data_IF_247855319814
#
_entry.id   IF_247855319814
#
_cell.length_a   1.000
_cell.length_b   1.000
_cell.length_c   1.000
_cell.angle_alpha   90.00
_cell.angle_beta   90.00
_cell.angle_gamma   90.00
#
_symmetry.space_group_name_H-M   'P 1'
#
loop_
_entity.id
_entity.type
_entity.pdbx_description
1 polymer ?
#
# COMPACT_ATOMS: atom_id res chain seq x y z
N UNK A 1 13.13 -66.42 22.59
CA UNK A 1 14.00 -65.36 21.62
C UNK A 1 13.06 -64.26 21.32
N UNK A 2 11.90 -64.89 21.07
CA UNK A 2 10.62 -63.86 20.57
C UNK A 2 10.11 -62.91 21.46
N UNK A 3 9.88 -62.53 22.73
CA UNK A 3 9.58 -61.49 23.64
C UNK A 3 10.29 -60.20 23.33
N UNK A 4 11.80 -60.40 23.42
CA UNK A 4 12.80 -58.96 22.93
C UNK A 4 12.51 -58.53 22.26
N UNK A 5 12.46 -59.14 20.83
CA UNK A 5 12.32 -58.99 19.32
C UNK A 5 11.24 -58.03 19.27
N UNK A 6 9.92 -58.89 19.63
CA UNK A 6 8.74 -57.75 19.79
C UNK A 6 8.61 -56.19 20.63
N UNK A 7 8.89 -56.98 21.44
CA UNK A 7 8.87 -55.42 22.33
C UNK A 7 10.05 -54.44 21.77
N UNK A 8 11.06 -54.57 20.92
CA UNK A 8 11.69 -53.80 20.57
C UNK A 8 10.99 -53.42 19.33
N UNK A 9 10.24 -54.29 18.50
CA UNK A 9 9.95 -53.71 17.24
C UNK A 9 8.48 -52.74 17.61
N UNK A 10 7.89 -53.34 18.85
CA UNK A 10 6.95 -52.17 19.62
C UNK A 10 7.16 -51.20 19.85
N UNK A 11 8.53 -50.40 20.40
CA UNK A 11 9.43 -49.46 21.08
C UNK A 11 9.26 -48.64 19.91
N UNK A 12 9.51 -49.30 18.65
CA UNK A 12 10.10 -48.38 17.49
C UNK A 12 8.88 -47.90 16.99
N UNK A 13 7.82 -48.91 16.82
CA UNK A 13 6.52 -48.26 15.96
C UNK A 13 6.11 -46.91 17.07
N UNK A 14 5.84 -47.28 17.94
CA UNK A 14 5.70 -46.02 19.14
C UNK A 14 6.74 -45.03 18.91
N UNK A 15 7.79 -44.74 18.94
CA UNK A 15 8.85 -43.93 18.84
C UNK A 15 8.40 -43.24 17.25
N UNK A 16 8.35 -43.95 16.29
CA UNK A 16 7.91 -43.33 14.90
C UNK A 16 6.82 -42.79 14.61
N UNK A 17 5.82 -43.46 15.61
CA UNK A 17 3.80 -42.72 15.59
C UNK A 17 4.50 -41.31 16.27
N UNK A 18 4.97 -41.07 17.86
CA UNK A 18 5.49 -39.63 18.60
C UNK A 18 6.03 -38.96 17.59
N UNK A 19 6.72 -39.44 16.78
CA UNK A 19 7.77 -38.17 15.95
C UNK A 19 7.04 -37.83 15.06
N UNK A 20 6.37 -38.78 14.09
CA UNK A 20 5.17 -38.60 13.01
C UNK A 20 4.29 -37.71 13.31
N UNK A 21 4.03 -37.67 15.15
CA UNK A 21 2.77 -36.78 15.30
C UNK A 21 3.55 -35.24 15.77
N UNK A 22 4.66 -35.41 16.60
CA UNK A 22 5.54 -34.18 16.83
C UNK A 22 6.09 -33.41 15.57
N UNK A 23 6.50 -33.65 14.47
CA UNK A 23 6.48 -33.54 13.18
C UNK A 23 5.46 -32.60 12.46
N UNK A 24 4.23 -33.19 12.85
CA UNK A 24 2.90 -32.71 12.42
C UNK A 24 2.79 -31.49 13.21
N UNK A 25 2.97 -31.84 14.32
CA UNK A 25 2.44 -30.73 15.24
C UNK A 25 3.22 -29.10 14.82
N UNK A 26 4.74 -29.79 15.05
CA UNK A 26 5.55 -28.77 14.50
C UNK A 26 5.33 -27.92 13.46
N UNK A 27 5.32 -28.89 11.70
CA UNK A 27 4.60 -28.42 10.75
C UNK A 27 3.63 -27.59 10.62
N UNK A 28 2.19 -27.65 11.29
CA UNK A 28 0.89 -26.85 11.73
C UNK A 28 1.22 -25.60 12.39
N UNK A 29 2.01 -25.67 13.31
CA UNK A 29 2.60 -24.32 14.02
C UNK A 29 3.39 -23.81 13.12
N UNK A 30 4.05 -24.10 12.11
CA UNK A 30 5.06 -22.81 11.48
C UNK A 30 4.29 -22.56 10.57
N UNK A 31 2.81 -23.36 10.08
CA UNK A 31 1.65 -22.92 8.74
C UNK A 31 1.48 -22.09 9.30
N UNK A 32 0.41 -22.05 10.59
CA UNK A 32 -0.08 -20.94 11.39
C UNK A 32 0.61 -19.77 11.31
N UNK A 33 1.82 -19.75 12.01
CA UNK A 33 2.83 -18.37 12.08
C UNK A 33 3.20 -17.89 10.94
N UNK A 34 3.19 -18.41 9.95
CA UNK A 34 3.28 -18.46 8.59
C UNK A 34 2.12 -17.31 8.29
N UNK A 35 1.30 -17.86 8.40
CA UNK A 35 -0.66 -17.54 8.18
C UNK A 35 -0.79 -16.09 9.03
N UNK A 36 -0.57 -16.06 9.81
CA UNK A 36 -0.63 -15.20 11.02
C UNK A 36 0.17 -13.93 10.91
N UNK A 37 1.38 -14.17 10.17
CA UNK A 37 2.26 -13.45 9.57
C UNK A 37 1.76 -12.31 8.31
N UNK A 38 1.68 -13.48 7.41
CA UNK A 38 0.92 -13.16 6.10
C UNK A 38 -0.20 -12.20 6.21
N UNK A 39 -1.25 -12.41 6.78
CA UNK A 39 -2.23 -11.77 7.58
C UNK A 39 -2.38 -10.30 8.14
N UNK A 40 -1.15 -10.40 8.87
CA UNK A 40 -1.10 -8.81 9.48
C UNK A 40 -0.01 -8.22 8.45
N UNK A 41 0.85 -8.49 7.49
CA UNK A 41 1.67 -7.71 6.70
C UNK A 41 -0.08 -7.54 5.67
N UNK A 42 -0.79 -8.05 4.94
CA UNK A 42 -1.98 -7.64 4.15
C UNK A 42 -2.57 -6.65 4.77
N UNK A 43 -3.55 -7.10 6.65
CA UNK A 43 -3.86 -5.65 6.81
C UNK A 43 -2.82 -4.39 7.25
N UNK A 44 -1.76 -4.32 7.40
CA UNK A 44 -0.29 -3.53 7.35
C UNK A 44 -0.84 -2.64 5.96
N UNK A 45 -0.67 -3.56 4.66
CA UNK A 45 -0.51 -2.75 3.59
C UNK A 45 -2.13 -1.95 3.25
N UNK A 46 -3.06 -2.80 3.83
CA UNK A 46 -4.08 -1.91 4.03
C UNK A 46 -4.63 -0.97 4.23
N UNK A 47 -3.89 -0.89 5.77
CA UNK A 47 -4.11 0.38 6.72
C UNK A 47 -3.43 1.62 6.11
N UNK A 48 -2.28 1.33 5.54
CA UNK A 48 -1.57 1.92 4.75
C UNK A 48 -2.33 2.92 3.45
N UNK A 49 -2.90 1.88 2.71
CA UNK A 49 -3.73 2.63 0.87
C UNK A 49 -4.85 3.19 1.56
N UNK A 50 -5.53 2.67 2.75
CA UNK A 50 -5.98 3.72 3.72
C UNK A 50 -5.86 4.85 4.21
N UNK A 51 -4.95 5.12 4.49
CA UNK A 51 -4.43 6.17 5.15
C UNK A 51 -3.41 7.11 4.23
N UNK A 52 -3.10 6.41 3.05
CA UNK A 52 -2.72 7.32 2.15
C UNK A 52 -4.09 8.02 1.40
N UNK A 53 -4.79 7.05 0.96
CA UNK A 53 -5.95 7.78 0.38
C UNK A 53 -6.78 8.78 1.46
N UNK A 54 -7.05 8.41 2.46
CA UNK A 54 -7.35 9.70 3.43
C UNK A 54 -6.77 11.07 3.29
N UNK A 55 -5.38 10.65 3.62
CA UNK A 55 -4.50 12.02 3.61
C UNK A 55 -4.51 12.65 2.20
N UNK A 56 -4.47 11.70 1.11
CA UNK A 56 -5.12 12.67 -0.17
C UNK A 56 -6.37 13.31 -0.30
N UNK A 57 -7.61 12.85 0.02
CA UNK A 57 -8.69 13.34 0.66
C UNK A 57 -8.34 14.28 1.78
N UNK A 58 -8.04 14.51 2.50
CA UNK A 58 -7.85 15.10 3.92
C UNK A 58 -7.40 16.82 3.40
N UNK A 59 -6.17 16.55 2.82
CA UNK A 59 -5.51 17.91 1.80
C UNK A 59 -5.96 18.38 0.85
N UNK A 60 -7.11 18.07 -0.31
CA UNK A 60 -7.58 18.73 -1.11
C UNK A 60 -8.33 19.93 -0.92
N UNK A 61 -7.42 21.43 -1.56
CA UNK A 61 -8.64 22.24 -1.32
C UNK A 61 -9.79 22.57 -2.09
N UNK A 62 -9.71 22.18 -3.70
CA UNK A 62 -10.69 22.29 -3.89
C UNK A 62 -10.36 21.48 -6.23
N UNK A 63 -11.88 21.13 -6.55
CA UNK A 63 -11.16 20.33 -7.46
C UNK A 63 -11.56 21.42 -8.97
N UNK A 64 -11.27 21.08 -9.64
CA UNK A 64 -11.14 22.06 -11.20
C UNK A 64 -11.05 21.38 -12.41
N UNK A 65 -12.03 21.21 -13.18
CA UNK A 65 -12.06 21.06 -14.52
C UNK A 65 -11.41 21.60 -15.31
N UNK A 66 -9.66 21.55 -15.55
CA UNK A 66 -9.10 21.40 -17.09
C UNK A 66 -9.65 21.84 -18.34
N UNK A 67 -9.20 22.90 -18.98
CA UNK A 67 -10.01 23.75 -20.00
C UNK A 67 -8.88 23.29 -21.22
N UNK A 68 -9.02 23.84 -22.45
CA UNK A 68 -8.22 23.45 -23.31
C UNK A 68 -7.26 24.87 -23.09
N UNK A 69 -7.51 25.71 -22.75
CA UNK A 69 -6.35 26.81 -22.77
C UNK A 69 -5.96 26.82 -21.03
N UNK A 70 -6.03 25.89 -20.09
CA UNK A 70 -5.74 26.00 -19.29
C UNK A 70 -4.14 24.99 -18.91
N UNK A 71 -3.22 24.85 -18.41
CA UNK A 71 -1.83 24.34 -18.13
C UNK A 71 -1.86 24.10 -16.57
N UNK A 72 -1.33 23.15 -15.95
CA UNK A 72 -1.00 22.55 -14.55
C UNK A 72 -0.11 24.03 -13.63
N UNK A 73 0.71 24.49 -14.79
CA UNK A 73 1.35 26.13 -14.03
C UNK A 73 -0.04 27.18 -13.69
N UNK A 74 -0.81 27.24 -14.93
CA UNK A 74 -1.68 28.48 -14.63
C UNK A 74 -2.67 27.90 -13.75
N UNK A 75 -3.24 26.58 -13.35
CA UNK A 75 -4.34 26.13 -11.95
C UNK A 75 -3.36 26.24 -10.73
N UNK A 76 -1.88 26.18 -10.62
CA UNK A 76 -1.41 26.38 -9.97
C UNK A 76 -0.73 27.60 -9.52
N UNK A 77 -1.14 28.71 -10.16
CA UNK A 77 -1.04 30.21 -10.55
C UNK A 77 -2.13 30.74 -9.49
N UNK A 78 -3.50 30.10 -10.18
CA UNK A 78 -4.79 30.72 -9.95
C UNK A 78 -5.39 30.08 -8.35
N UNK A 79 -4.25 28.79 -7.64
CA UNK A 79 -5.03 28.49 -6.71
C UNK A 79 -3.83 28.55 -5.77
N UNK A 80 -2.42 28.99 -5.73
CA UNK A 80 -1.64 29.05 -4.92
C UNK A 80 -0.68 30.01 -5.12
N UNK A 81 -0.73 30.97 -6.50
CA UNK A 81 -0.17 32.01 -6.44
C UNK A 81 0.82 32.48 -6.96
N UNK A 82 1.10 31.45 -7.42
CA UNK A 82 2.79 30.57 -7.83
C UNK A 82 2.41 29.52 -9.45
N UNK A 83 3.48 29.70 -10.48
CA UNK A 83 3.50 28.70 -11.51
C UNK A 83 4.63 27.83 -11.62
N UNK A 84 5.12 28.48 -10.04
CA UNK A 84 6.93 27.58 -10.31
C UNK A 84 6.69 26.21 -9.55
N UNK A 85 7.86 25.11 -10.01
CA UNK A 85 8.13 23.73 -9.26
C UNK A 85 8.23 24.45 -7.91
N UNK A 86 8.20 23.82 -6.71
CA UNK A 86 6.55 22.74 -6.47
C UNK A 86 5.65 22.77 -6.90
N UNK A 87 4.81 24.03 -7.21
CA UNK A 87 3.20 24.32 -6.91
C UNK A 87 2.58 23.46 -8.17
N UNK A 88 2.80 23.30 -9.40
CA UNK A 88 1.85 22.74 -10.55
C UNK A 88 2.70 21.54 -10.15
N UNK A 89 3.33 21.01 -9.82
CA UNK A 89 4.34 19.30 -9.64
C UNK A 89 3.28 18.78 -8.65
N UNK A 90 3.13 19.73 -7.21
CA UNK A 90 2.26 19.24 -6.15
C UNK A 90 0.19 18.59 -7.05
N UNK A 91 0.17 19.83 -7.79
CA UNK A 91 -1.16 19.30 -8.46
C UNK A 91 -0.92 17.80 -9.65
N UNK A 92 0.08 17.77 -10.39
CA UNK A 92 0.11 16.91 -10.88
C UNK A 92 0.77 15.11 -10.33
N UNK A 93 0.87 15.40 -9.24
CA UNK A 93 1.10 14.26 -8.11
C UNK A 93 -0.03 13.60 -7.66
N UNK A 94 -1.01 14.79 -6.89
CA UNK A 94 -2.41 14.34 -6.53
C UNK A 94 -3.49 13.57 -7.77
N UNK A 95 -2.86 13.87 -8.62
CA UNK A 95 -3.63 13.48 -9.89
C UNK A 95 -3.02 12.69 -11.14
N UNK A 96 -1.92 12.40 -10.73
CA UNK A 96 -0.96 11.32 -11.62
C UNK A 96 -2.00 10.36 -12.44
N UNK A 97 -2.91 9.65 -11.65
CA UNK A 97 -3.70 8.55 -11.80
C UNK A 97 -4.43 9.12 -13.18
N UNK A 98 -5.13 10.51 -13.05
CA UNK A 98 -5.83 11.01 -13.95
C UNK A 98 -5.19 11.26 -15.71
N UNK A 99 -4.30 11.99 -14.85
CA UNK A 99 -2.93 12.41 -15.87
C UNK A 99 -1.96 11.75 -16.72
N UNK A 100 -2.04 10.36 -16.28
CA UNK A 100 -0.72 9.58 -16.80
C UNK A 100 0.87 9.95 -16.79
N UNK A 101 1.64 9.49 -17.23
CA UNK A 101 2.95 9.36 -16.80
C UNK A 101 3.41 10.95 -17.46
N UNK A 102 2.92 11.56 -18.46
CA UNK A 102 3.41 13.06 -19.48
C UNK A 102 2.67 14.16 -18.48
N UNK A 103 3.10 14.91 -17.57
CA UNK A 103 2.46 16.28 -17.01
C UNK A 103 2.64 17.45 -17.80
N UNK A 104 3.49 17.14 -19.32
CA UNK A 104 3.37 18.34 -20.39
C UNK A 104 1.90 18.26 -21.19
N UNK A 105 1.68 16.88 -21.16
CA UNK A 105 0.30 16.52 -22.18
C UNK A 105 -1.15 15.81 -21.25
N UNK A 106 -1.39 17.33 -20.51
CA UNK A 106 -2.81 16.85 -19.85
C UNK A 106 -3.45 17.30 -20.75
N UNK A 107 -4.52 15.81 -21.11
CA UNK A 107 -6.08 16.09 -21.88
C UNK A 107 -7.03 17.00 -20.82
N UNK A 108 -7.53 18.01 -21.68
CA UNK A 108 -8.67 18.89 -21.31
C UNK A 108 -9.95 18.08 -21.31
N UNK A 109 -10.47 18.70 -20.35
CA UNK A 109 -11.91 18.19 -19.52
C UNK A 109 -12.00 17.55 -18.52
N UNK A 110 -10.50 16.61 -18.03
CA UNK A 110 -10.50 15.78 -16.60
C UNK A 110 -10.80 16.97 -15.68
N UNK A 111 -11.35 16.27 -14.43
CA UNK A 111 -11.24 16.99 -13.11
C UNK A 111 -9.70 16.36 -12.41
N UNK A 112 -9.27 17.67 -11.97
CA UNK A 112 -8.16 17.68 -11.42
C UNK A 112 -8.43 18.09 -10.13
N UNK A 113 -7.82 17.30 -9.06
CA UNK A 113 -7.83 17.63 -7.33
C UNK A 113 -6.85 18.46 -7.23
N UNK A 114 -7.08 19.84 -6.58
CA UNK A 114 -6.20 20.91 -6.16
C UNK A 114 -5.84 20.37 -4.65
N UNK A 115 -4.49 19.69 -4.42
CA UNK A 115 -4.00 20.20 -2.80
C UNK A 115 -3.78 20.82 -1.96
N UNK A 116 -4.14 21.01 -0.73
CA UNK A 116 -3.77 22.47 -0.60
C UNK A 116 -2.33 22.38 0.07
N UNK A 117 -1.93 23.89 0.06
CA UNK A 117 -0.77 24.08 0.14
C UNK A 117 -0.16 23.71 1.19
N UNK A 118 0.68 22.92 1.45
CA UNK A 118 1.37 22.87 2.79
C UNK A 118 2.41 24.16 3.66
N UNK A 119 2.19 23.93 4.76
CA UNK A 119 2.30 25.55 4.98
C UNK A 119 3.48 25.84 5.22
N UNK A 120 4.35 25.29 4.88
CA UNK A 120 5.62 25.63 4.48
C UNK A 120 5.98 26.32 3.16
N UNK A 121 4.72 26.16 2.09
CA UNK A 121 4.79 26.69 0.60
C UNK A 121 3.73 27.79 0.58
N UNK A 122 3.60 28.25 1.38
CA UNK A 122 2.71 29.72 2.02
C UNK A 122 3.61 31.17 2.03
N UNK A 123 4.51 31.30 1.21
CA UNK A 123 5.02 32.64 1.31
C UNK A 123 4.18 33.55 1.44
N UNK A 124 4.62 34.40 2.74
CA UNK A 124 4.06 35.10 3.56
C UNK A 124 4.71 36.20 2.42
#
# INVERSE_FOLDING_TARGET
>A
MTDKEDRLKAARDKVAKNQAEKRKEEHQERVEDAKAKAEAEARKAELQAKVKEAAEKANTKATHTLTADETLSHLSLKYYGSATEPYWRLIYDANKATIGDNPNHVVPGIELRIPELPEDMKKD
#
